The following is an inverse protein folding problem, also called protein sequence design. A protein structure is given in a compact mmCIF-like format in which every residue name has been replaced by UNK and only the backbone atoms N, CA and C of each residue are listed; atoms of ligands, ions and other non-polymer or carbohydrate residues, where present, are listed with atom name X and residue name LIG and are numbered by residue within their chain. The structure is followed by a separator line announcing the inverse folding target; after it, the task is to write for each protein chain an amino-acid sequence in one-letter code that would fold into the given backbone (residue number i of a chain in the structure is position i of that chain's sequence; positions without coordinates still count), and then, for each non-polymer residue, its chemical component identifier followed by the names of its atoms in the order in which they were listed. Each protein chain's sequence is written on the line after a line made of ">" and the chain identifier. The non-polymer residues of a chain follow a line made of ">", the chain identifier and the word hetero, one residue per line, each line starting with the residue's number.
data_IF_432798523906
#
_entry.id   IF_432798523906
#
_cell.length_a   1.000
_cell.length_b   1.000
_cell.length_c   1.000
_cell.angle_alpha   90.00
_cell.angle_beta   90.00
_cell.angle_gamma   90.00
#
_symmetry.space_group_name_H-M   'P 1'
#
loop_
_entity.id
_entity.type
_entity.pdbx_description
1 polymer ?
#
# COMPACT_ATOMS: atom_id res chain seq x y z
N UNK A 1 21.39 4.43 -12.46
CA UNK A 1 20.62 3.18 -12.13
C UNK A 1 19.51 3.97 -13.10
N UNK A 2 19.11 3.24 -14.51
CA UNK A 2 17.95 4.06 -15.08
C UNK A 2 16.43 3.42 -14.63
N UNK A 3 15.99 4.02 -14.27
CA UNK A 3 14.59 4.01 -13.19
C UNK A 3 13.79 3.73 -14.94
N UNK A 4 13.76 2.63 -15.70
CA UNK A 4 12.33 2.47 -16.64
C UNK A 4 11.43 2.74 -16.15
N UNK A 5 10.57 4.09 -16.90
CA UNK A 5 9.10 4.34 -15.96
C UNK A 5 8.70 3.04 -16.53
N UNK A 6 7.26 2.42 -15.84
CA UNK A 6 6.26 2.02 -16.43
C UNK A 6 5.74 1.69 -17.63
N UNK A 7 5.65 1.42 -18.29
CA UNK A 7 4.92 0.70 -19.77
C UNK A 7 3.30 1.05 -19.42
N UNK A 8 2.50 1.38 -19.90
CA UNK A 8 0.89 1.06 -19.64
C UNK A 8 0.18 -0.05 -19.78
N UNK A 9 0.61 -0.96 -21.07
CA UNK A 9 0.83 -2.03 -21.48
C UNK A 9 0.90 -3.43 -20.31
N UNK A 10 2.16 -3.02 -19.47
CA UNK A 10 2.56 -4.03 -18.66
C UNK A 10 1.68 -4.00 -17.06
N UNK A 11 1.84 -5.10 -16.87
CA UNK A 11 1.44 -5.39 -15.78
C UNK A 11 2.87 -5.29 -14.20
N UNK A 12 2.16 -4.68 -13.35
CA UNK A 12 3.44 -4.39 -12.24
C UNK A 12 3.14 -5.07 -11.11
N UNK A 13 3.51 -5.26 -10.07
CA UNK A 13 3.19 -5.99 -8.81
C UNK A 13 4.45 -5.24 -7.87
N UNK A 14 2.93 -4.65 -6.92
CA UNK A 14 4.11 -3.58 -5.94
C UNK A 14 4.54 -4.80 -4.74
N UNK A 15 6.20 -4.65 -4.90
CA UNK A 15 6.43 -5.63 -3.80
C UNK A 15 5.94 -4.88 -2.71
N UNK A 16 6.05 -5.65 -1.18
CA UNK A 16 5.75 -5.28 -0.21
C UNK A 16 6.79 -4.86 0.40
N UNK A 17 6.39 -3.63 1.54
CA UNK A 17 7.33 -3.03 1.94
C UNK A 17 6.84 -3.23 4.30
N UNK A 18 8.48 -3.64 4.09
CA UNK A 18 8.57 -4.12 5.38
C UNK A 18 9.26 -3.13 6.76
N UNK A 19 8.73 -1.93 6.16
CA UNK A 19 9.69 -0.79 6.84
C UNK A 19 8.87 -0.12 8.25
N UNK A 20 7.49 -0.51 8.29
CA UNK A 20 6.88 0.06 9.21
C UNK A 20 6.59 -1.32 10.05
N UNK A 21 6.29 -2.56 9.53
CA UNK A 21 6.26 -3.56 10.45
C UNK A 21 7.84 -3.55 11.06
N UNK A 22 8.93 -4.06 10.21
CA UNK A 22 10.43 -3.65 11.56
C UNK A 22 10.68 -3.15 12.10
N UNK A 23 9.97 -1.81 11.98
CA UNK A 23 10.29 0.09 12.85
C UNK A 23 9.46 -0.78 13.97
N UNK A 24 7.98 -1.02 14.00
CA UNK A 24 7.19 -1.57 15.41
C UNK A 24 7.58 -2.73 16.17
N UNK A 25 8.51 -3.79 15.25
CA UNK A 25 8.79 -4.70 15.90
C UNK A 25 10.32 -4.21 17.19
N UNK A 26 11.06 -3.68 16.31
CA UNK A 26 12.46 -2.90 16.79
C UNK A 26 11.81 -2.58 18.02
N UNK A 27 11.06 -1.37 17.74
CA UNK A 27 10.92 -0.62 19.29
C UNK A 27 9.87 -0.89 20.09
N UNK A 28 9.09 -2.41 19.75
CA UNK A 28 8.86 -3.35 21.15
C UNK A 28 9.64 -3.41 22.14
N UNK A 29 10.72 -4.09 21.52
CA UNK A 29 12.45 -4.65 22.52
C UNK A 29 12.57 -3.61 23.60
N UNK A 30 12.85 -2.41 23.33
CA UNK A 30 13.08 -1.73 24.61
C UNK A 30 12.13 -1.21 25.39
N UNK A 31 11.12 -1.16 25.04
CA UNK A 31 9.37 -0.94 25.66
C UNK A 31 9.01 -2.06 26.48
N UNK A 32 9.86 -3.44 26.77
CA UNK A 32 9.73 -4.62 26.87
C UNK A 32 10.00 -4.17 28.90
N UNK A 33 10.80 -3.24 29.21
CA UNK A 33 11.78 -2.84 30.41
C UNK A 33 10.80 -1.98 30.70
N UNK A 34 9.95 -1.41 30.45
CA UNK A 34 9.28 0.18 30.54
C UNK A 34 7.92 -0.05 30.53
N UNK A 35 7.23 -0.98 29.94
CA UNK A 35 5.63 -1.22 30.07
C UNK A 35 5.00 -2.40 29.03
N UNK A 36 5.41 -4.13 29.61
CA UNK A 36 5.43 -5.02 29.21
C UNK A 36 3.80 -5.13 27.64
N UNK A 37 2.82 -4.68 28.76
CA UNK A 37 1.90 -4.78 27.88
C UNK A 37 1.52 -4.41 26.44
N UNK A 38 2.07 -2.73 26.84
CA UNK A 38 2.37 -2.30 25.23
C UNK A 38 3.18 -2.74 24.09
N UNK A 39 4.39 -2.93 25.25
CA UNK A 39 5.58 -3.61 24.25
C UNK A 39 5.02 -4.52 23.38
N UNK A 40 4.01 -5.85 24.58
CA UNK A 40 3.34 -7.06 23.41
C UNK A 40 2.70 -6.58 22.65
N UNK A 41 1.57 -5.66 23.03
CA UNK A 41 1.01 -5.08 22.03
C UNK A 41 1.11 -4.86 20.33
N UNK A 42 2.42 -3.81 20.47
CA UNK A 42 3.14 -3.31 19.59
C UNK A 42 3.72 -4.45 18.49
N UNK A 43 4.39 -4.94 19.33
CA UNK A 43 5.21 -6.79 18.53
C UNK A 43 4.21 -7.48 17.82
N UNK A 44 3.10 -7.52 18.95
CA UNK A 44 2.13 -8.42 17.99
C UNK A 44 1.19 -7.74 17.01
N UNK A 45 0.92 -6.52 17.14
CA UNK A 45 0.63 -5.95 16.33
C UNK A 45 1.80 -5.11 14.65
N UNK A 46 2.97 -5.27 14.97
CA UNK A 46 4.15 -5.68 13.94
C UNK A 46 3.94 -6.31 13.34
N UNK A 47 4.01 -7.80 13.88
CA UNK A 47 3.91 -9.01 13.16
C UNK A 47 2.83 -9.16 12.44
N UNK A 48 1.62 -8.85 12.84
CA UNK A 48 0.22 -9.19 12.07
C UNK A 48 0.46 -8.26 11.01
N UNK A 49 1.20 -6.97 11.05
CA UNK A 49 1.03 -6.63 9.32
C UNK A 49 2.34 -7.30 8.38
N UNK A 50 3.29 -7.43 9.23
CA UNK A 50 3.79 -8.07 8.89
C UNK A 50 3.48 -9.44 7.80
N UNK A 51 2.79 -10.28 8.33
CA UNK A 51 2.16 -11.21 7.83
C UNK A 51 1.24 -10.88 6.60
N UNK A 52 0.60 -10.00 7.59
CA UNK A 52 -0.62 -9.07 5.73
C UNK A 52 0.24 -8.76 4.46
N UNK A 53 1.56 -8.05 4.96
CA UNK A 53 2.52 -7.17 3.64
C UNK A 53 2.60 -8.62 3.31
N UNK A 54 3.01 -9.63 3.46
CA UNK A 54 3.71 -11.19 2.50
C UNK A 54 2.38 -11.97 2.34
N UNK A 55 1.08 -11.80 2.70
CA UNK A 55 0.09 -12.56 2.20
C UNK A 55 -0.43 -11.52 0.97
N UNK A 56 -0.43 -10.02 1.20
CA UNK A 56 -1.21 -9.46 -0.24
C UNK A 56 -0.32 -9.30 -1.17
N UNK A 57 -1.12 -8.66 -2.49
CA UNK A 57 -0.37 -8.44 -3.55
C UNK A 57 -0.87 -7.34 -4.33
N UNK A 58 -0.56 -6.37 -4.50
CA UNK A 58 -1.49 -5.52 -5.08
C UNK A 58 -0.65 -5.54 -6.74
N UNK A 59 -1.59 -5.32 -7.91
CA UNK A 59 -0.95 -5.43 -9.48
C UNK A 59 -1.81 -4.57 -9.70
N UNK A 60 -0.90 -3.65 -10.52
CA UNK A 60 -1.45 -2.58 -10.99
C UNK A 60 -1.55 -3.12 -12.40
N UNK A 61 -2.73 -3.71 -13.43
CA UNK A 61 -3.21 -3.71 -14.74
C UNK A 61 -3.18 -2.70 -15.68
N UNK A 62 -3.34 -2.92 -17.34
CA UNK A 62 -3.32 -1.55 -18.11
C UNK A 62 -4.73 -1.36 -17.69
N UNK A 63 -5.78 -1.99 -17.17
CA UNK A 63 -7.44 -1.51 -17.04
C UNK A 63 -7.64 -1.33 -15.49
N UNK A 64 -6.95 -2.06 -14.53
CA UNK A 64 -7.44 -2.28 -13.35
C UNK A 64 -6.51 -2.29 -12.24
N UNK A 65 -6.48 -1.87 -10.76
CA UNK A 65 -6.07 -2.26 -9.80
C UNK A 65 -6.43 -3.90 -9.21
N UNK A 66 -6.22 -4.91 -9.43
CA UNK A 66 -6.04 -5.96 -8.57
C UNK A 66 -5.82 -6.17 -7.19
N UNK A 67 -6.32 -6.90 -6.31
CA UNK A 67 -5.73 -7.13 -5.29
C UNK A 67 -5.68 -8.70 -5.06
N UNK A 68 -4.41 -9.39 -4.79
CA UNK A 68 -4.37 -10.95 -4.52
C UNK A 68 -3.92 -11.30 -3.20
N UNK A 69 -4.42 -12.64 -3.06
CA UNK A 69 -3.70 -13.32 -1.88
C UNK A 69 -3.14 -14.73 -2.32
N UNK A 70 -1.80 -14.67 -2.34
CA UNK A 70 -1.01 -15.75 -2.91
C UNK A 70 -1.31 -15.87 -4.09
N UNK A 71 -1.92 -16.50 -5.02
CA UNK A 71 -2.56 -16.39 -6.74
C UNK A 71 -3.66 -16.28 -6.83
N UNK A 72 -4.10 -16.29 -5.54
CA UNK A 72 -5.70 -16.18 -5.73
C UNK A 72 -6.19 -14.53 -5.90
N UNK A 73 -6.97 -13.93 -7.06
CA UNK A 73 -7.61 -12.70 -6.95
C UNK A 73 -8.93 -12.49 -6.04
N UNK A 74 -8.87 -11.44 -5.39
CA UNK A 74 -9.71 -11.96 -4.44
C UNK A 74 -10.62 -10.17 -4.71
N UNK A 75 -9.99 -9.31 -5.41
CA UNK A 75 -10.92 -8.28 -5.82
C UNK A 75 -10.11 -7.29 -6.92
N UNK A 76 -11.16 -6.94 -7.76
CA UNK A 76 -10.69 -5.89 -8.80
C UNK A 76 -11.52 -4.88 -9.18
N UNK A 77 -10.57 -3.56 -8.96
CA UNK A 77 -11.09 -2.34 -9.12
C UNK A 77 -11.07 -1.54 -10.25
N UNK A 78 -11.53 -1.47 -11.41
CA UNK A 78 -11.24 -0.62 -12.70
C UNK A 78 -11.06 0.59 -12.42
N UNK A 79 -10.39 1.19 -13.39
CA UNK A 79 -9.55 2.50 -13.44
C UNK A 79 -10.96 3.73 -14.08
N UNK A 80 -11.92 3.03 -14.90
CA UNK A 80 -12.61 3.64 -15.15
C UNK A 80 -13.98 3.96 -14.16
N UNK A 81 -13.92 3.30 -13.21
CA UNK A 81 -15.01 3.65 -11.90
C UNK A 81 -14.12 4.30 -11.16
N UNK A 82 -12.89 4.76 -11.16
CA UNK A 82 -12.52 5.52 -10.30
C UNK A 82 -12.88 7.32 -10.32
N UNK A 83 -12.62 7.93 -9.26
CA UNK A 83 -13.05 9.67 -8.84
C UNK A 83 -11.96 9.95 -8.44
N UNK A 84 -10.72 9.57 -7.78
CA UNK A 84 -9.86 10.08 -6.82
C UNK A 84 -9.41 8.42 -6.25
N UNK A 85 -8.10 8.94 -5.93
CA UNK A 85 -7.09 8.65 -5.06
C UNK A 85 -6.14 9.66 -4.40
N UNK A 86 -6.08 9.45 -2.60
CA UNK A 86 -4.88 9.77 -2.15
C UNK A 86 -3.70 9.10 -1.29
N UNK A 87 -2.62 9.26 -1.29
CA UNK A 87 -1.64 8.98 0.05
C UNK A 87 -1.71 9.40 1.13
N UNK A 88 -2.26 9.35 2.38
CA UNK A 88 -1.64 9.44 3.12
C UNK A 88 -0.93 9.88 4.14
N UNK A 89 0.11 10.48 4.91
CA UNK A 89 0.97 10.95 5.94
C UNK A 89 2.23 10.70 4.86
N UNK A 90 2.78 12.05 4.38
CA UNK A 90 3.75 11.82 3.17
C UNK A 90 5.15 11.46 3.91
N UNK A 91 5.04 11.41 5.17
CA UNK A 91 6.35 11.00 5.58
C UNK A 91 6.79 9.59 6.27
N UNK A 92 5.57 9.14 6.58
CA UNK A 92 5.44 7.26 6.71
C UNK A 92 3.91 7.35 5.83
N UNK A 93 4.13 7.07 4.46
CA UNK A 93 2.88 7.07 3.68
C UNK A 93 2.23 5.44 4.22
N UNK A 94 1.25 5.65 5.01
CA UNK A 94 0.72 4.69 5.55
C UNK A 94 -0.86 4.40 5.38
N UNK A 95 -1.30 5.13 4.40
CA UNK A 95 -2.74 4.94 4.45
C UNK A 95 -3.25 5.31 2.63
N UNK A 96 -3.57 4.22 1.68
CA UNK A 96 -4.12 4.86 0.22
C UNK A 96 -5.63 4.68 0.34
N UNK A 97 -5.59 6.05 -0.11
CA UNK A 97 -7.40 6.13 -0.29
C UNK A 97 -7.59 6.08 -1.93
N UNK A 98 -8.99 5.42 -2.38
CA UNK A 98 -9.35 5.46 -3.76
C UNK A 98 -10.79 5.70 -3.46
N UNK A 99 -11.53 6.19 -4.38
CA UNK A 99 -12.70 6.25 -4.52
C UNK A 99 -13.27 5.76 -5.78
N UNK A 100 -14.31 5.05 -6.01
CA UNK A 100 -14.97 4.42 -7.05
C UNK A 100 -16.11 5.27 -7.21
N UNK A 101 -17.22 5.28 -8.08
CA UNK A 101 -18.33 5.72 -8.68
C UNK A 101 -19.33 5.62 -7.27
N UNK A 102 -18.87 4.09 -7.11
CA UNK A 102 -20.48 3.51 -6.15
C UNK A 102 -19.87 3.14 -4.57
N UNK A 103 -18.65 3.25 -4.46
CA UNK A 103 -17.80 3.05 -3.15
C UNK A 103 -16.30 3.63 -2.62
N UNK A 104 -16.29 4.03 -1.69
CA UNK A 104 -14.93 4.48 -0.53
C UNK A 104 -14.44 2.93 -0.30
N UNK A 105 -12.53 3.35 -0.61
CA UNK A 105 -12.25 2.14 -0.24
C UNK A 105 -10.53 2.75 0.31
N UNK A 106 -10.29 2.01 1.70
CA UNK A 106 -9.14 2.30 2.05
C UNK A 106 -7.99 1.29 2.47
N UNK A 107 -6.84 1.15 1.95
CA UNK A 107 -5.93 -0.37 2.01
C UNK A 107 -4.60 0.63 2.91
N UNK A 108 -4.13 0.03 3.54
CA UNK A 108 -2.97 0.25 4.43
C UNK A 108 -1.62 -0.10 3.48
N UNK A 109 -0.97 1.18 3.79
CA UNK A 109 0.50 0.98 2.63
C UNK A 109 1.28 -0.30 3.78
N UNK A 110 1.11 -1.37 2.98
CA UNK A 110 1.99 -1.85 3.30
C UNK A 110 2.89 -2.70 2.26
N UNK A 111 2.76 -1.68 1.08
CA UNK A 111 4.04 -1.60 -0.24
C UNK A 111 4.94 -0.49 -0.54
N UNK A 112 5.48 -0.86 -1.36
CA UNK A 112 6.34 0.06 -1.91
C UNK A 112 5.66 1.44 -2.21
N UNK A 113 5.54 2.57 -1.62
CA UNK A 113 4.88 3.78 -1.33
C UNK A 113 5.37 4.45 -3.16
N UNK A 114 6.67 4.42 -3.41
CA UNK A 114 7.40 5.75 -4.84
C UNK A 114 6.81 4.43 -5.77
N UNK A 115 6.74 3.23 -5.60
CA UNK A 115 6.29 2.70 -7.04
C UNK A 115 4.49 2.92 -6.86
N UNK A 116 4.03 2.85 -5.76
CA UNK A 116 2.72 2.61 -5.32
C UNK A 116 2.11 4.07 -6.15
N UNK A 117 2.63 5.09 -6.07
CA UNK A 117 2.64 6.85 -6.03
C UNK A 117 2.94 6.67 -7.92
N UNK A 118 3.98 6.14 -8.29
CA UNK A 118 4.05 6.10 -9.64
C UNK A 118 3.07 5.54 -10.36
N UNK A 119 2.71 4.47 -10.35
CA UNK A 119 1.64 3.65 -10.71
C UNK A 119 0.32 4.50 -10.83
N UNK A 120 -0.09 4.81 -10.17
CA UNK A 120 -1.41 5.69 -9.81
C UNK A 120 -1.40 6.85 -10.33
N UNK A 121 -0.20 7.39 -10.68
CA UNK A 121 -0.21 9.02 -11.33
C UNK A 121 -0.11 8.47 -13.30
N UNK A 122 0.95 7.29 -13.39
CA UNK A 122 0.26 7.00 -14.63
C UNK A 122 -1.35 6.18 -15.44
N UNK A 123 -1.30 5.65 -14.51
CA UNK A 123 -2.93 4.78 -14.69
C UNK A 123 -4.22 5.80 -14.44
N UNK A 124 -3.83 6.46 -13.58
CA UNK A 124 -5.21 7.45 -13.00
C UNK A 124 -4.08 8.83 -12.62
N UNK A 125 -3.72 9.67 -13.45
CA UNK A 125 -3.23 10.81 -13.55
C UNK A 125 -4.69 11.83 -12.12
N UNK A 126 -3.89 12.52 -11.51
CA UNK A 126 -4.72 13.27 -10.89
C UNK A 126 -4.54 14.69 -11.81
N UNK A 127 -6.06 15.30 -12.16
CA UNK A 127 -6.04 16.85 -12.59
C UNK A 127 -4.99 17.60 -11.86
N UNK A 128 -4.21 18.18 -13.03
CA UNK A 128 -3.62 19.53 -11.92
C UNK A 128 -4.05 20.27 -11.02
N UNK A 129 -3.64 20.04 -9.76
CA UNK A 129 -4.43 20.93 -8.73
C UNK A 129 -3.87 22.50 -8.93
N UNK A 130 -4.56 23.09 -9.33
CA UNK A 130 -4.67 24.12 -9.35
C UNK A 130 -4.62 24.70 -8.09
N UNK A 131 -3.71 24.98 -7.35
CA UNK A 131 -3.16 25.84 -6.06
C UNK A 131 -1.69 26.53 -5.91
#
# INVERSE_FOLDING_TARGET
>A
MTSTAPSLDETIELAPSYAIPIALVLAAVPLLWVQVWVSGAIGLFGLFLMIQAASLRLKFTPTDLDIYRGETLIRRFPYREWQNWEIFWSPVPILFFFKEVKSIHFLPIIFDPKTLRLCLEQHFPKAPSHL
#
